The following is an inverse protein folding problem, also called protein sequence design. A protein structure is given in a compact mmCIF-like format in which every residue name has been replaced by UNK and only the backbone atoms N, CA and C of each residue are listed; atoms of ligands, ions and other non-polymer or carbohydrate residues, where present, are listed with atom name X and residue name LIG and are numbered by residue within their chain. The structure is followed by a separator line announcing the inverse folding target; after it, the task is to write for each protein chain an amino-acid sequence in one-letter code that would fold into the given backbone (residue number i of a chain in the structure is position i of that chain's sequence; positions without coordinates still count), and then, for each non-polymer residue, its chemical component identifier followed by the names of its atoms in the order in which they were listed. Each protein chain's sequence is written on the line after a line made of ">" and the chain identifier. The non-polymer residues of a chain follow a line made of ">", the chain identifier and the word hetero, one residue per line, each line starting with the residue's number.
data_IF_774641056629
#
_entry.id   IF_774641056629
#
_cell.length_a   1.000
_cell.length_b   1.000
_cell.length_c   1.000
_cell.angle_alpha   90.00
_cell.angle_beta   90.00
_cell.angle_gamma   90.00
#
_symmetry.space_group_name_H-M   'P 1'
#
loop_
_entity.id
_entity.type
_entity.pdbx_description
1 polymer ?
#
# COMPACT_ATOMS: atom_id res chain seq x y z
N UNK A 1 -9.98 -18.07 -15.06
CA UNK A 1 -10.16 -16.53 -16.11
C UNK A 1 -8.83 -15.51 -14.99
N UNK A 2 -8.58 -14.38 -15.39
CA UNK A 2 -7.55 -13.50 -15.53
C UNK A 2 -6.41 -14.61 -16.28
N UNK A 3 -6.14 -15.14 -14.48
CA UNK A 3 -4.74 -16.25 -14.60
C UNK A 3 -4.51 -17.39 -15.96
N UNK A 4 -5.23 -17.68 -15.80
CA UNK A 4 -5.71 -18.56 -17.30
C UNK A 4 -5.39 -17.54 -18.81
N UNK A 5 -5.98 -16.31 -18.49
CA UNK A 5 -6.27 -15.71 -19.62
C UNK A 5 -4.12 -15.08 -20.18
N UNK A 6 -3.96 -15.30 -18.97
CA UNK A 6 -2.38 -14.97 -18.81
C UNK A 6 -1.10 -16.30 -19.01
N UNK A 7 -1.76 -17.81 -18.95
CA UNK A 7 -1.13 -18.98 -19.09
C UNK A 7 -0.31 -19.13 -17.48
N UNK A 8 -0.83 -18.59 -16.46
CA UNK A 8 -0.05 -18.71 -14.97
C UNK A 8 -0.11 -20.00 -14.75
N UNK A 9 0.87 -20.90 -14.73
CA UNK A 9 0.46 -21.92 -14.20
C UNK A 9 0.51 -22.48 -12.40
N UNK A 10 1.07 -21.12 -11.62
CA UNK A 10 1.11 -21.41 -9.99
C UNK A 10 0.10 -21.37 -9.94
N UNK A 11 -0.20 -21.72 -8.23
CA UNK A 11 -1.05 -21.96 -7.23
C UNK A 11 -2.58 -20.48 -7.39
N UNK A 12 -3.06 -20.23 -8.28
CA UNK A 12 -3.93 -19.21 -8.22
C UNK A 12 -4.36 -18.56 -6.38
N UNK A 13 -3.95 -19.37 -5.55
CA UNK A 13 -4.28 -18.95 -4.17
C UNK A 13 -2.93 -18.70 -3.85
N UNK A 14 -1.69 -18.15 -4.57
CA UNK A 14 -0.83 -17.69 -4.44
C UNK A 14 -0.76 -16.11 -4.84
N UNK A 15 -1.86 -15.80 -5.46
CA UNK A 15 -2.21 -14.29 -5.97
C UNK A 15 -2.88 -13.64 -5.51
N UNK A 16 -3.09 -12.41 -5.07
CA UNK A 16 -4.51 -11.06 -4.86
C UNK A 16 -4.32 -10.52 -5.25
N UNK A 17 -5.59 -9.24 -5.33
CA UNK A 17 -5.43 -8.26 -6.36
C UNK A 17 -5.84 -6.94 -4.91
N UNK A 18 -3.94 -6.36 -5.66
CA UNK A 18 -4.00 -4.97 -4.57
C UNK A 18 -4.19 -3.40 -5.27
N UNK A 19 -4.15 -2.87 -4.18
CA UNK A 19 -4.58 -1.27 -4.92
C UNK A 19 -3.47 -0.45 -4.17
N UNK A 20 -2.66 0.18 -5.42
CA UNK A 20 -1.61 0.88 -5.44
C UNK A 20 -1.96 2.40 -5.94
N UNK A 21 -1.32 3.30 -4.92
CA UNK A 21 -1.67 4.44 -5.13
C UNK A 21 -0.41 5.61 -5.54
N UNK A 22 -0.73 6.36 -5.58
CA UNK A 22 0.62 7.63 -6.16
C UNK A 22 1.53 8.08 -4.79
N UNK A 23 0.32 7.24 -3.74
CA UNK A 23 1.08 8.26 -2.11
C UNK A 23 2.18 7.09 -1.37
N UNK A 24 2.20 5.96 -2.50
CA UNK A 24 2.97 4.82 -2.32
C UNK A 24 2.12 3.88 -1.05
N UNK A 25 0.83 4.20 -0.76
CA UNK A 25 -0.31 2.68 0.02
C UNK A 25 -0.31 1.75 -1.29
N UNK A 26 0.08 0.22 -0.42
CA UNK A 26 0.30 -0.49 -1.44
C UNK A 26 -0.88 -1.75 -0.45
N UNK A 27 -2.10 -2.06 -0.61
CA UNK A 27 -2.76 -3.03 0.21
C UNK A 27 -3.47 -3.95 -0.79
N UNK A 28 -4.01 -5.07 0.23
CA UNK A 28 -4.53 -6.00 -0.37
C UNK A 28 -5.77 -5.61 -0.54
N UNK A 29 -6.51 -6.54 -1.52
CA UNK A 29 -8.25 -6.57 -1.53
C UNK A 29 -8.79 -7.58 -1.17
N UNK A 30 -9.38 -7.11 0.06
CA UNK A 30 -10.15 -8.36 0.91
C UNK A 30 -10.64 -8.86 0.50
N UNK A 31 -11.14 -10.46 0.92
CA UNK A 31 -11.93 -11.35 0.65
C UNK A 31 -13.78 -10.67 0.48
N UNK A 32 -13.93 -9.72 1.28
CA UNK A 32 -15.39 -9.47 1.52
C UNK A 32 -15.19 -8.44 0.93
N UNK A 33 -14.77 -7.95 0.37
CA UNK A 33 -14.26 -6.37 -0.73
C UNK A 33 -14.95 -7.03 -2.61
N UNK A 34 -15.77 -6.05 -2.93
CA UNK A 34 -15.97 -6.40 -4.22
C UNK A 34 -15.14 -5.50 -4.86
N UNK A 35 -14.24 -5.98 -6.04
CA UNK A 35 -12.94 -5.23 -6.61
C UNK A 35 -13.61 -4.38 -7.90
N UNK A 36 -14.87 -4.27 -8.43
CA UNK A 36 -15.43 -3.42 -9.32
C UNK A 36 -15.74 -2.11 -8.15
N UNK A 37 -16.42 -2.30 -7.05
CA UNK A 37 -16.43 -1.07 -6.23
C UNK A 37 -15.59 -0.52 -5.52
N UNK A 38 -14.26 -1.28 -5.19
CA UNK A 38 -13.21 -0.75 -5.23
C UNK A 38 -12.53 0.23 -5.73
N UNK A 39 -12.63 -0.20 -7.20
CA UNK A 39 -12.23 1.25 -8.39
C UNK A 39 -13.19 1.91 -8.88
N UNK A 40 -14.37 1.97 -8.53
CA UNK A 40 -15.30 3.00 -8.21
C UNK A 40 -14.83 4.28 -7.48
N UNK A 41 -14.89 3.59 -5.66
CA UNK A 41 -14.20 4.77 -4.81
C UNK A 41 -13.19 5.26 -4.72
N UNK A 42 -11.76 4.76 -5.70
CA UNK A 42 -10.68 5.42 -5.74
C UNK A 42 -10.37 6.21 -6.84
N UNK A 43 -11.86 6.55 -7.53
CA UNK A 43 -11.74 7.32 -8.80
C UNK A 43 -11.38 6.80 -10.01
N UNK A 44 -11.13 7.97 -11.23
CA UNK A 44 -10.90 7.17 -12.47
C UNK A 44 -9.71 7.45 -13.23
N UNK A 45 -8.83 7.83 -12.45
CA UNK A 45 -7.42 8.36 -12.37
C UNK A 45 -6.50 7.42 -12.60
N UNK A 46 -5.91 7.12 -13.50
CA UNK A 46 -5.05 5.72 -13.15
C UNK A 46 -4.05 6.41 -12.38
N UNK A 47 -3.44 7.46 -13.14
CA UNK A 47 -2.76 8.30 -12.02
C UNK A 47 -2.50 8.00 -10.31
N UNK A 48 -3.87 8.10 -9.75
CA UNK A 48 -3.94 8.55 -8.62
C UNK A 48 -4.31 6.76 -8.22
N UNK A 49 -4.71 6.01 -8.58
CA UNK A 49 -4.76 4.47 -8.07
C UNK A 49 -4.67 3.71 -9.07
N UNK A 50 -4.41 2.48 -9.37
CA UNK A 50 -4.32 1.48 -10.20
C UNK A 50 -4.88 -0.29 -9.20
N UNK A 51 -5.49 -1.28 -9.71
CA UNK A 51 -5.69 -2.25 -9.42
C UNK A 51 -4.63 -3.12 -10.11
N UNK A 52 -4.08 -4.09 -9.10
CA UNK A 52 -3.26 -5.01 -9.80
C UNK A 52 -3.58 -6.48 -9.46
N UNK A 53 -2.77 -7.61 -10.31
CA UNK A 53 -2.76 -9.20 -9.51
C UNK A 53 -1.51 -8.80 -9.19
N UNK A 54 -1.15 -9.24 -7.81
CA UNK A 54 0.56 -9.96 -7.27
C UNK A 54 0.62 -11.06 -6.82
N UNK A 55 1.69 -11.60 -6.66
CA UNK A 55 1.40 -12.73 -5.47
C UNK A 55 2.14 -11.92 -4.20
N UNK A 56 1.01 -12.82 -3.16
CA UNK A 56 1.26 -12.49 -2.11
C UNK A 56 2.45 -12.83 -1.38
N UNK A 57 3.40 -13.20 -1.61
CA UNK A 57 4.67 -13.38 -1.18
C UNK A 57 5.77 -12.39 -1.43
N UNK A 58 5.54 -11.71 -2.40
CA UNK A 58 6.33 -10.93 -3.16
C UNK A 58 5.75 -9.07 -2.99
N UNK A 59 4.47 -9.35 -2.57
CA UNK A 59 3.55 -7.59 -2.23
C UNK A 59 3.51 -7.48 -0.65
N UNK A 60 4.77 -6.49 -0.46
CA UNK A 60 4.60 -5.71 1.15
C UNK A 60 3.44 -4.64 0.60
N UNK A 61 2.87 -4.53 1.56
CA UNK A 61 1.79 -3.82 2.19
C UNK A 61 2.15 -2.65 2.84
N UNK A 62 1.61 -1.60 2.83
CA UNK A 62 2.10 -0.23 2.71
C UNK A 62 0.83 0.49 2.90
N UNK A 63 0.82 1.31 4.52
CA UNK A 63 -0.79 1.35 4.86
C UNK A 63 -0.62 2.78 4.40
N UNK A 64 -1.59 3.33 4.54
CA UNK A 64 -1.57 5.31 3.67
C UNK A 64 -0.62 5.88 5.29
N UNK A 65 -0.59 5.87 6.57
CA UNK A 65 -0.16 6.09 7.38
C UNK A 65 1.54 5.86 7.11
N UNK A 66 2.05 5.11 6.59
CA UNK A 66 3.41 4.29 6.48
C UNK A 66 3.68 5.48 5.22
N UNK A 67 2.70 5.52 4.02
CA UNK A 67 2.95 5.81 2.70
C UNK A 67 3.72 7.05 3.02
N UNK A 68 3.11 8.13 3.59
CA UNK A 68 3.39 9.35 3.98
C UNK A 68 4.81 9.79 4.01
N UNK A 69 5.47 8.44 4.29
CA UNK A 69 7.07 8.66 4.97
C UNK A 69 7.77 8.24 3.87
N UNK A 70 7.44 7.50 2.61
CA UNK A 70 8.18 7.19 1.52
C UNK A 70 8.92 7.78 0.88
N UNK A 71 8.73 9.42 0.81
CA UNK A 71 9.47 10.50 0.30
C UNK A 71 10.56 11.09 0.87
N UNK A 72 10.91 11.16 2.02
CA UNK A 72 12.27 10.94 3.37
C UNK A 72 13.03 10.03 2.87
N UNK A 73 14.41 10.72 3.31
CA UNK A 73 15.50 10.38 3.57
C UNK A 73 15.38 9.62 5.60
N UNK A 74 16.41 8.86 4.96
CA UNK A 74 16.76 8.01 6.50
C UNK A 74 16.67 9.40 7.58
N UNK A 75 17.76 10.49 6.51
CA UNK A 75 17.66 11.22 7.51
C UNK A 75 17.14 12.12 8.50
N UNK A 76 16.34 12.37 7.24
CA UNK A 76 14.96 13.51 7.43
C UNK A 76 14.06 12.19 8.68
N UNK A 77 13.94 11.20 8.50
CA UNK A 77 13.22 10.27 9.51
C UNK A 77 13.58 10.19 10.73
N UNK A 78 14.49 9.96 10.94
CA UNK A 78 15.69 9.97 12.60
C UNK A 78 15.35 11.55 13.18
N UNK A 79 15.28 12.76 12.00
CA UNK A 79 15.37 14.09 12.77
C UNK A 79 13.10 14.04 13.15
N UNK A 80 12.74 13.67 12.39
CA UNK A 80 11.25 13.56 12.89
C UNK A 80 11.59 12.78 14.50
N UNK A 81 12.11 11.70 14.51
CA UNK A 81 12.04 10.88 15.84
C UNK A 81 12.83 11.60 17.04
N UNK A 82 13.68 12.56 16.42
CA UNK A 82 14.36 13.19 17.84
C UNK A 82 13.57 14.40 18.09
N UNK A 83 12.73 14.71 17.20
CA UNK A 83 12.01 16.23 17.22
C UNK A 83 10.85 15.55 18.47
N UNK A 84 10.41 14.23 17.97
CA UNK A 84 8.96 13.94 19.00
C UNK A 84 9.53 13.57 20.12
N UNK A 85 10.84 12.61 20.47
CA UNK A 85 11.76 12.75 21.30
C UNK A 85 12.11 14.08 22.68
N UNK A 86 12.33 14.98 22.07
CA UNK A 86 12.64 16.04 22.30
C UNK A 86 11.29 16.74 23.42
N UNK A 87 10.63 17.00 22.48
CA UNK A 87 8.84 17.78 22.51
C UNK A 87 8.23 16.57 23.82
N UNK A 88 8.08 15.50 24.15
CA UNK A 88 7.99 14.36 24.76
C UNK A 88 8.34 14.61 26.43
N UNK A 89 10.08 15.22 26.49
CA UNK A 89 10.67 15.34 27.68
C UNK A 89 10.22 16.92 27.92
N UNK A 90 9.67 17.48 27.30
CA UNK A 90 9.39 18.69 27.60
C UNK A 90 7.90 18.64 28.32
N UNK A 91 7.28 18.19 28.08
CA UNK A 91 6.22 18.03 28.57
C UNK A 91 6.10 16.96 30.05
N UNK A 92 6.87 16.08 29.80
CA UNK A 92 6.82 15.34 31.19
C UNK A 92 7.70 15.72 32.28
N UNK A 93 8.40 17.53 32.23
CA UNK A 93 8.39 18.19 33.17
C UNK A 93 8.08 19.11 33.82
#
# INVERSE_FOLDING_TARGET
>A
MLLDKFKVVNNPEDFALYVVRDTGEHRCIQDHEYPLLVRVMLGPSEDVAKVFIMNKNQAREITCEVAQYLKFSETELRMFLHKFSEEEKKETQ
#
